data_IF_550569619160
#
_entry.id   IF_550569619160
#
_cell.length_a   1.000
_cell.length_b   1.000
_cell.length_c   1.000
_cell.angle_alpha   90.00
_cell.angle_beta   90.00
_cell.angle_gamma   90.00
#
_symmetry.space_group_name_H-M   'P 1'
#
loop_
_entity.id
_entity.type
_entity.pdbx_description
1 polymer ?
#
# COMPACT_ATOMS: atom_id res chain seq x y z
N UNK A 1 -5.41 -15.34 3.56
CA UNK A 1 -6.83 -14.12 4.12
C UNK A 1 -6.26 -14.06 5.81
N UNK A 2 -6.35 -12.86 6.33
CA UNK A 2 -6.55 -12.01 6.91
C UNK A 2 -7.82 -12.49 7.73
N UNK A 3 -8.09 -13.00 8.64
CA UNK A 3 -9.72 -12.66 9.60
C UNK A 3 -9.77 -11.60 10.09
N UNK A 4 -11.43 -10.73 9.89
CA UNK A 4 -11.44 -9.59 10.45
C UNK A 4 -11.35 -9.90 12.21
N UNK A 5 -10.76 -8.62 12.75
CA UNK A 5 -10.47 -8.79 14.16
C UNK A 5 -9.83 -7.31 14.13
N UNK A 6 -9.43 -7.26 15.91
CA UNK A 6 -8.62 -5.92 15.98
C UNK A 6 -7.42 -6.46 16.50
N UNK A 7 -6.21 -6.28 15.62
CA UNK A 7 -4.86 -6.06 16.02
C UNK A 7 -3.90 -5.13 16.59
N UNK A 8 -4.44 -4.27 16.68
CA UNK A 8 -4.07 -3.12 17.01
C UNK A 8 -2.68 -2.60 17.49
N UNK A 9 -2.42 -3.52 18.42
CA UNK A 9 -1.05 -3.80 19.27
C UNK A 9 0.19 -5.04 18.36
N UNK A 10 -0.76 -5.43 17.22
CA UNK A 10 0.12 -6.26 16.61
C UNK A 10 0.79 -5.76 15.03
N UNK A 11 2.12 -5.71 14.92
CA UNK A 11 2.40 -5.57 13.45
C UNK A 11 2.45 -6.42 12.53
N UNK A 12 2.30 -6.54 10.86
CA UNK A 12 1.69 -7.41 10.49
C UNK A 12 3.01 -7.09 8.91
N UNK A 13 3.83 -8.18 8.55
CA UNK A 13 4.86 -8.38 8.02
C UNK A 13 3.87 -9.04 6.98
N UNK A 14 3.68 -9.04 5.78
CA UNK A 14 3.67 -9.82 4.60
C UNK A 14 5.10 -9.85 3.50
N UNK A 15 5.26 -10.89 3.61
CA UNK A 15 6.04 -11.70 2.63
C UNK A 15 6.08 -13.15 1.87
N UNK A 16 5.07 -12.17 0.64
CA UNK A 16 4.12 -13.78 0.16
C UNK A 16 4.70 -13.25 -1.64
N UNK A 17 5.72 -13.72 -1.62
CA UNK A 17 6.02 -13.82 -3.61
C UNK A 17 4.75 -14.58 -4.33
N UNK A 18 4.44 -15.40 -3.84
CA UNK A 18 4.15 -16.46 -4.54
C UNK A 18 2.16 -16.97 -4.06
N UNK A 19 1.72 -15.80 -3.48
CA UNK A 19 0.31 -15.90 -2.99
C UNK A 19 -0.37 -14.36 -2.81
N UNK A 20 -1.25 -14.53 -3.36
CA UNK A 20 -2.28 -13.28 -2.89
C UNK A 20 -2.73 -13.15 -1.57
N UNK A 21 -2.83 -11.97 -0.97
CA UNK A 21 -3.06 -11.32 0.36
C UNK A 21 -4.63 -10.12 0.25
N UNK A 22 -5.58 -10.98 1.31
CA UNK A 22 -6.17 -10.58 1.74
C UNK A 22 -6.51 -9.94 2.57
N UNK A 23 -6.73 -8.94 3.31
CA UNK A 23 -6.25 -8.38 4.72
C UNK A 23 -7.76 -7.65 5.46
N UNK A 24 -8.74 -8.25 5.99
CA UNK A 24 -9.95 -7.22 6.95
C UNK A 24 -9.21 -7.24 8.24
N UNK A 25 -8.64 -7.31 8.98
CA UNK A 25 -7.81 -6.91 9.98
C UNK A 25 -7.42 -5.80 9.95
N UNK A 26 -7.46 -5.08 11.21
CA UNK A 26 -7.28 -4.00 11.90
C UNK A 26 -5.67 -3.98 12.39
N UNK A 27 -4.67 -3.54 12.42
CA UNK A 27 -3.42 -4.05 12.46
C UNK A 27 -2.36 -2.32 13.30
N UNK A 28 -2.09 -2.31 14.03
CA UNK A 28 -0.57 -1.41 14.43
C UNK A 28 -0.05 -0.66 13.02
N UNK A 29 0.84 -1.72 12.30
CA UNK A 29 1.43 -1.59 11.15
C UNK A 29 1.12 -2.72 10.29
N UNK A 30 1.35 -2.34 8.99
CA UNK A 30 1.56 -3.33 7.40
C UNK A 30 2.31 -3.05 7.14
N UNK A 31 3.44 -3.83 6.45
CA UNK A 31 4.87 -3.96 6.07
C UNK A 31 4.57 -4.56 4.92
N UNK A 32 4.62 -5.00 3.43
CA UNK A 32 5.03 -5.44 2.40
C UNK A 32 5.97 -5.43 2.04
N UNK A 33 6.83 -6.43 2.24
CA UNK A 33 7.77 -6.59 1.73
C UNK A 33 8.21 -7.69 0.22
N UNK A 34 7.18 -8.99 0.29
CA UNK A 34 7.55 -9.19 -0.88
C UNK A 34 5.76 -9.65 -1.14
N UNK A 35 5.45 -8.87 -2.28
CA UNK A 35 3.86 -9.84 -2.81
C UNK A 35 3.93 -9.85 -4.72
N UNK A 36 4.98 -9.57 -5.12
CA UNK A 36 5.24 -9.46 -6.79
C UNK A 36 4.99 -11.32 -7.35
N UNK A 37 4.19 -11.34 -7.56
CA UNK A 37 3.23 -10.92 -9.10
C UNK A 37 1.98 -10.83 -8.63
N UNK A 38 1.94 -11.72 -7.46
CA UNK A 38 0.51 -11.08 -6.68
C UNK A 38 0.32 -10.18 -6.26
N UNK A 39 -0.82 -9.82 -5.36
CA UNK A 39 -1.64 -8.47 -4.59
C UNK A 39 -1.78 -8.66 -3.70
N UNK A 40 -2.00 -7.68 -2.97
CA UNK A 40 -2.42 -7.40 -1.58
C UNK A 40 -4.15 -6.56 -1.36
N UNK A 41 -4.74 -7.12 -0.83
CA UNK A 41 -6.20 -6.34 -0.93
C UNK A 41 -6.34 -5.81 0.37
N UNK A 42 -6.43 -4.56 0.78
CA UNK A 42 -7.19 -4.12 1.83
C UNK A 42 -8.54 -3.96 1.89
N UNK A 43 -9.00 -4.57 3.02
CA UNK A 43 -10.89 -4.94 2.92
C UNK A 43 -10.95 -4.06 4.89
N UNK A 44 -9.85 -3.97 5.45
CA UNK A 44 -10.02 -3.46 6.75
C UNK A 44 -10.47 -1.67 6.67
N UNK A 45 -10.34 -1.15 8.12
CA UNK A 45 -10.42 0.49 8.51
C UNK A 45 -9.68 0.84 9.17
N UNK A 46 -8.85 1.74 9.29
CA UNK A 46 -7.58 2.44 9.28
C UNK A 46 -6.31 2.08 9.70
N UNK A 47 -5.90 1.12 8.79
CA UNK A 47 -4.91 0.68 8.69
C UNK A 47 -3.68 1.48 8.14
N UNK A 48 -2.23 1.40 8.65
CA UNK A 48 -0.91 2.05 7.82
C UNK A 48 0.08 0.78 7.42
N UNK A 49 -0.02 1.45 6.18
CA UNK A 49 0.54 0.44 5.23
C UNK A 49 1.72 0.73 4.90
N UNK A 50 3.57 0.36 4.71
CA UNK A 50 4.60 0.76 4.21
C UNK A 50 4.97 0.16 3.61
N UNK A 51 5.16 0.19 1.67
CA UNK A 51 5.55 -0.77 1.14
C UNK A 51 7.12 -0.75 0.98
N UNK A 52 7.13 -1.81 1.12
CA UNK A 52 9.14 -1.85 1.31
C UNK A 52 9.83 -3.02 0.60
N UNK A 53 8.81 -3.58 -0.31
CA UNK A 53 9.16 -4.38 -1.39
C UNK A 53 10.53 -3.53 -2.55
N UNK A 54 11.46 -5.01 -2.81
CA UNK A 54 12.41 -4.58 -3.65
C UNK A 54 12.22 -4.85 -4.91
N UNK A 55 10.85 -5.31 -5.05
CA UNK A 55 10.41 -5.08 -6.73
C UNK A 55 9.26 -5.04 -6.79
N UNK A 56 8.16 -5.22 -7.51
CA UNK A 56 7.23 -4.47 -7.96
C UNK A 56 6.22 -4.99 -6.88
N UNK A 57 5.24 -4.14 -6.63
CA UNK A 57 3.95 -4.78 -5.60
C UNK A 57 3.16 -3.85 -6.49
N UNK A 58 1.72 -4.33 -5.66
CA UNK A 58 0.33 -4.11 -6.21
C UNK A 58 -0.69 -4.16 -5.31
N UNK A 59 -1.22 -2.87 -4.67
CA UNK A 59 -1.74 -2.52 -3.30
C UNK A 59 -3.11 -2.57 -3.73
N UNK A 60 -4.42 -2.83 -3.57
CA UNK A 60 -5.48 -2.48 -3.57
C UNK A 60 -6.30 -1.88 -2.01
N UNK A 61 -6.93 -0.87 -2.16
CA UNK A 61 -7.18 -0.27 -1.38
C UNK A 61 -8.95 -0.75 -1.70
N UNK A 62 -9.63 -1.85 -1.34
CA UNK A 62 -10.85 -2.17 -1.68
C UNK A 62 -12.20 -1.26 -1.12
N UNK A 63 -12.87 -1.52 -1.99
CA UNK A 63 -14.53 -0.20 -1.85
C UNK A 63 -14.96 -0.25 -0.45
N UNK A 64 -14.68 0.76 0.72
CA UNK A 64 -15.59 0.60 1.78
C UNK A 64 -14.04 0.21 2.84
N UNK A 65 -12.99 0.05 2.49
CA UNK A 65 -12.02 -0.06 3.00
C UNK A 65 -11.59 1.03 3.58
N UNK A 66 -10.68 1.97 4.19
CA UNK A 66 -10.30 2.83 4.87
C UNK A 66 -8.52 2.93 4.94
N UNK A 67 -7.60 3.03 4.49
CA UNK A 67 -6.18 3.43 4.67
C UNK A 67 -5.71 4.67 5.15
N UNK A 68 -5.45 4.81 6.41
CA UNK A 68 -4.88 6.09 7.36
C UNK A 68 -3.65 6.81 6.05
N UNK A 69 -2.75 5.77 5.61
CA UNK A 69 -1.47 6.42 5.02
C UNK A 69 -0.86 5.24 4.19
N UNK A 70 -0.31 5.28 2.83
CA UNK A 70 0.76 4.13 2.46
C UNK A 70 1.96 4.89 2.43
N UNK A 71 2.85 4.37 3.31
CA UNK A 71 4.71 4.81 2.77
C UNK A 71 4.97 4.15 1.61
N UNK A 72 5.56 4.43 0.73
CA UNK A 72 6.16 3.73 -0.42
C UNK A 72 7.88 4.17 -0.06
N UNK A 73 9.01 2.95 0.53
CA UNK A 73 9.91 3.06 0.81
C UNK A 73 10.97 1.82 -0.07
N UNK A 74 10.63 1.08 -0.30
CA UNK A 74 11.26 -0.02 -1.57
C UNK A 74 12.19 0.79 -2.51
N UNK A 75 12.84 -0.24 -3.06
CA UNK A 75 14.21 0.29 -3.15
C UNK A 75 14.61 0.43 -4.92
N UNK A 76 13.78 -0.90 -5.39
CA UNK A 76 13.54 -1.26 -6.90
C UNK A 76 11.81 -1.48 -6.82
N UNK A 77 11.61 -1.46 -8.35
CA UNK A 77 10.19 -1.89 -8.91
C UNK A 77 9.15 -0.71 -9.16
N UNK A 78 8.12 -1.23 -9.80
CA UNK A 78 7.05 -0.52 -9.93
C UNK A 78 5.87 -1.00 -9.02
N UNK A 79 5.59 0.02 -8.24
CA UNK A 79 4.24 0.53 -7.58
C UNK A 79 3.36 0.60 -8.06
N UNK A 80 2.15 -0.21 -7.93
CA UNK A 80 0.94 0.12 -8.52
C UNK A 80 -0.25 0.09 -7.07
N UNK A 81 -0.63 1.56 -6.97
CA UNK A 81 -2.23 1.72 -5.87
C UNK A 81 -3.57 1.65 -6.78
N UNK A 82 -4.26 0.99 -6.05
CA UNK A 82 -5.63 0.80 -7.01
C UNK A 82 -6.36 1.77 -5.20
N UNK A 83 -7.05 2.70 -5.66
CA UNK A 83 -7.72 3.05 -4.71
C UNK A 83 -9.36 3.51 -5.13
N UNK A 84 -9.77 2.44 -4.48
CA UNK A 84 -11.37 2.43 -4.63
C UNK A 84 -12.22 2.48 -4.04
N UNK A 85 -11.80 2.62 -2.36
CA UNK A 85 -12.03 2.96 -1.18
C UNK A 85 -11.24 4.47 -0.66
N UNK A 86 -11.38 4.86 1.19
CA UNK A 86 -10.82 5.98 1.04
C UNK A 86 -9.00 5.74 1.62
N UNK A 87 -8.37 6.50 1.05
CA UNK A 87 -7.15 6.48 1.54
C UNK A 87 -6.50 8.05 1.76
N UNK A 88 -6.02 8.76 2.71
CA UNK A 88 -5.77 9.98 3.38
C UNK A 88 -4.49 10.65 2.92
N UNK A 89 -3.44 9.62 2.82
CA UNK A 89 -2.00 10.19 2.13
C UNK A 89 -1.63 8.78 1.57
N UNK A 90 -0.66 9.34 0.70
CA UNK A 90 0.33 8.72 0.22
C UNK A 90 1.90 9.31 0.53
N UNK A 91 3.17 8.61 0.74
CA UNK A 91 4.12 9.16 0.96
C UNK A 91 5.13 8.55 0.26
N UNK A 92 5.82 9.08 -0.56
CA UNK A 92 6.98 8.21 -1.21
C UNK A 92 8.23 8.87 -0.52
N UNK A 93 9.04 7.54 -0.13
CA UNK A 93 10.60 7.66 0.28
C UNK A 93 11.39 7.47 -0.97
N UNK A 94 11.15 6.50 -1.67
CA UNK A 94 12.29 5.75 -2.38
C UNK A 94 11.96 6.35 -3.84
N UNK A 95 12.81 6.28 -4.65
CA UNK A 95 13.29 6.83 -6.07
C UNK A 95 12.45 5.29 -7.19
N UNK A 96 11.37 5.24 -7.11
CA UNK A 96 10.81 3.97 -7.58
C UNK A 96 9.14 4.76 -8.29
N UNK A 97 8.97 4.18 -9.23
CA UNK A 97 7.70 4.56 -9.78
C UNK A 97 6.29 4.09 -9.75
N UNK A 98 5.67 4.88 -8.97
CA UNK A 98 4.21 5.08 -8.57
C UNK A 98 3.07 5.04 -8.97
N UNK A 99 2.46 3.91 -9.53
CA UNK A 99 0.72 4.77 -10.43
C UNK A 99 -0.20 4.80 -9.25
N UNK A 100 -0.88 5.86 -9.41
CA UNK A 100 -2.12 5.40 -8.45
C UNK A 100 -3.26 5.62 -9.33
N UNK A 101 -4.09 4.66 -9.54
CA UNK A 101 -5.50 4.72 -9.70
C UNK A 101 -6.28 4.30 -9.13
N UNK A 102 -8.06 4.50 -9.62
CA UNK A 102 -9.01 3.83 -9.03
C UNK A 102 -10.20 4.89 -8.70
N UNK A 103 -11.35 4.39 -8.38
CA UNK A 103 -12.42 5.32 -8.28
C UNK A 103 -12.20 6.68 -7.59
N UNK A 104 -11.33 7.17 -6.41
CA UNK A 104 -10.71 7.73 -5.37
C UNK A 104 -9.49 8.37 -5.39
N UNK A 105 -8.77 8.39 -6.28
CA UNK A 105 -7.37 8.64 -6.70
C UNK A 105 -6.91 10.08 -6.92
N UNK A 106 -8.15 10.99 -7.28
CA UNK A 106 -7.74 12.05 -7.43
C UNK A 106 -8.25 13.15 -6.08
N UNK A 107 -8.84 12.67 -4.53
CA UNK A 107 -8.47 12.81 -3.47
C UNK A 107 -7.59 12.59 -2.53
N UNK A 108 -6.53 11.99 -3.34
CA UNK A 108 -5.78 11.47 -2.31
C UNK A 108 -4.49 12.15 -2.71
N UNK A 109 -4.13 13.15 -1.41
CA UNK A 109 -2.77 13.85 -1.17
C UNK A 109 -1.22 12.82 -1.76
N UNK A 110 -0.22 13.21 -2.39
CA UNK A 110 0.83 12.23 -3.03
C UNK A 110 1.87 13.75 -2.46
N UNK A 111 2.67 12.87 -1.04
CA UNK A 111 4.35 13.66 -0.41
C UNK A 111 5.07 12.68 -1.34
N UNK A 112 6.51 13.68 -1.85
CA UNK A 112 7.79 13.05 -2.75
C UNK A 112 8.83 13.58 -1.47
N UNK A 113 9.62 12.31 -0.78
CA UNK A 113 10.54 13.19 -0.05
C UNK A 113 11.36 13.28 -0.81
N UNK A 114 12.40 13.74 0.12
CA UNK A 114 14.13 13.83 -0.73
C UNK A 114 15.02 12.70 -0.57
N UNK A 115 14.35 12.02 -0.63
CA UNK A 115 14.69 10.39 -0.80
C UNK A 115 14.14 9.60 -1.95
N UNK A 116 13.11 10.57 -2.00
CA UNK A 116 12.58 9.79 -2.96
C UNK A 116 12.75 10.83 -4.84
N UNK A 117 13.95 11.80 -4.71
CA UNK A 117 14.55 12.29 -5.75
C UNK A 117 14.73 11.07 -6.80
N UNK A 118 14.07 11.50 -7.96
CA UNK A 118 13.63 10.98 -9.51
C UNK A 118 12.50 9.50 -9.63
N UNK A 119 11.73 9.50 -8.31
CA UNK A 119 10.52 8.87 -8.50
C UNK A 119 9.33 9.56 -9.16
N UNK A 120 8.64 8.37 -10.40
CA UNK A 120 7.60 9.17 -10.87
C UNK A 120 6.69 8.39 -10.52
N UNK A 121 5.74 9.39 -10.06
CA UNK A 121 4.28 9.56 -9.80
C UNK A 121 3.18 9.71 -11.22
N UNK A 122 2.47 8.65 -11.49
CA UNK A 122 1.45 8.80 -12.04
C UNK A 122 -0.08 8.68 -11.61
N UNK A 123 -0.99 9.43 -11.38
CA UNK A 123 -2.15 9.40 -11.34
C UNK A 123 -2.93 9.18 -12.42
N UNK A 124 -4.25 8.26 -12.43
CA UNK A 124 -5.18 8.15 -13.61
C UNK A 124 -6.38 7.72 -13.19
#
# INVERSE_FOLDING_TARGET
TVPQGNYSKVDLVINAPNADVVNNGKFKSIDIQAIKPNTYRENAKGNVITVSATGDARVIVETGATVAKIMVSGSKGNVKLVVDGTLSGITIDAPVNVTVEGKTTAAVPVTVNEKAAGANVTSR
#
